data_IF_769546111484
#
_entry.id   IF_769546111484
#
_cell.length_a   1.000
_cell.length_b   1.000
_cell.length_c   1.000
_cell.angle_alpha   90.00
_cell.angle_beta   90.00
_cell.angle_gamma   90.00
#
_symmetry.space_group_name_H-M   'P 1'
#
loop_
_entity.id
_entity.type
_entity.pdbx_description
1 polymer ?
#
# COMPACT_ATOMS: atom_id res chain seq x y z
N UNK A 1 12.87 -3.30 3.13
CA UNK A 1 12.50 -2.10 3.74
C UNK A 1 12.14 -1.19 2.84
N UNK A 2 10.75 -1.54 2.17
CA UNK A 2 10.07 -0.82 1.24
C UNK A 2 8.81 0.59 1.49
N UNK A 3 8.86 1.58 1.09
CA UNK A 3 7.75 2.61 1.72
C UNK A 3 7.18 2.88 0.71
N UNK A 4 5.51 2.56 0.56
CA UNK A 4 4.72 3.26 -0.24
C UNK A 4 4.30 4.94 0.70
N UNK A 5 3.85 5.17 -0.39
CA UNK A 5 3.30 7.04 -0.67
C UNK A 5 2.08 6.95 -1.23
N UNK A 6 0.94 7.27 -0.64
CA UNK A 6 -0.47 7.55 -1.55
C UNK A 6 -1.33 7.73 -0.52
N UNK A 7 -2.25 8.76 -1.25
CA UNK A 7 -3.44 9.14 -0.66
C UNK A 7 -4.83 8.79 0.69
N UNK A 8 -4.42 9.08 1.35
CA UNK A 8 -5.42 8.56 2.41
C UNK A 8 -6.95 8.15 2.29
N UNK A 9 -7.46 8.73 0.87
CA UNK A 9 -8.46 8.61 0.26
C UNK A 9 -8.59 7.39 -0.37
N UNK A 10 -7.50 7.21 -0.70
CA UNK A 10 -7.14 5.91 -2.14
C UNK A 10 -7.31 4.48 -1.10
N UNK A 11 -6.97 4.48 0.29
CA UNK A 11 -7.47 3.14 0.87
C UNK A 11 -8.70 2.27 0.41
N UNK A 12 -8.69 1.32 0.00
CA UNK A 12 -9.13 -0.21 -0.61
C UNK A 12 -9.02 -0.89 0.66
N UNK A 13 -10.03 -1.78 1.09
CA UNK A 13 -9.94 -3.05 1.88
C UNK A 13 -9.12 -4.27 1.50
N UNK A 14 -8.98 -4.18 0.45
CA UNK A 14 -7.83 -5.61 -0.64
C UNK A 14 -7.69 -4.85 -1.86
N UNK A 15 -6.64 -5.33 -2.45
CA UNK A 15 -6.29 -4.96 -3.47
C UNK A 15 -6.27 -6.66 -4.27
N UNK A 16 -6.57 -7.70 -3.36
CA UNK A 16 -6.52 -9.47 -3.95
C UNK A 16 -4.97 -9.50 -4.17
N UNK A 17 -4.11 -9.77 -3.64
CA UNK A 17 -2.39 -9.97 -3.52
C UNK A 17 -2.03 -11.12 -4.73
N UNK A 18 -1.25 -10.87 -5.51
CA UNK A 18 -0.96 -11.37 -6.64
C UNK A 18 0.40 -11.64 -6.23
N UNK A 19 0.59 -13.43 -6.93
CA UNK A 19 2.31 -13.96 -7.14
C UNK A 19 3.16 -12.99 -7.31
N UNK A 20 3.21 -12.16 -7.77
CA UNK A 20 4.18 -11.02 -8.35
C UNK A 20 4.29 -9.65 -7.62
N UNK A 21 2.76 -9.84 -6.65
CA UNK A 21 3.58 -8.39 -6.11
C UNK A 21 4.33 -8.28 -5.02
N UNK A 22 4.60 -7.42 -4.36
CA UNK A 22 5.70 -6.95 -3.54
C UNK A 22 5.18 -6.42 -2.78
N UNK A 23 4.99 -6.90 -1.23
CA UNK A 23 4.64 -6.33 0.14
C UNK A 23 5.33 -5.12 0.20
N UNK A 24 5.05 -3.96 0.54
CA UNK A 24 5.07 -3.04 1.83
C UNK A 24 5.41 -2.92 3.36
N UNK A 25 6.80 -2.57 3.79
CA UNK A 25 6.52 -3.19 4.79
C UNK A 25 5.61 -1.30 5.72
N UNK A 26 5.63 -0.45 4.70
CA UNK A 26 5.13 0.48 5.71
C UNK A 26 3.97 1.77 5.13
N UNK A 27 3.06 1.87 4.87
CA UNK A 27 2.46 3.13 3.95
C UNK A 27 2.54 4.80 4.70
N UNK A 28 2.79 5.06 3.62
CA UNK A 28 2.97 7.38 4.61
C UNK A 28 1.64 7.88 3.48
N UNK A 29 1.16 8.12 4.27
CA UNK A 29 -0.09 8.78 3.84
C UNK A 29 -0.15 10.61 4.19
N UNK A 30 -1.06 10.79 3.26
CA UNK A 30 -0.95 12.60 4.04
C UNK A 30 -1.65 13.13 5.10
N UNK A 31 -2.61 11.74 5.88
CA UNK A 31 -2.50 12.15 7.04
C UNK A 31 -2.72 11.07 8.08
#
# INVERSE_FOLDING_TARGET
>A
FVVGVGYAGSRVRTIYPQPHDIPMDVIVTDE
#
